data_IF_838231245560
#
_entry.id   IF_838231245560
#
_cell.length_a   1.000
_cell.length_b   1.000
_cell.length_c   1.000
_cell.angle_alpha   90.00
_cell.angle_beta   90.00
_cell.angle_gamma   90.00
#
_symmetry.space_group_name_H-M   'P 1'
#
loop_
_entity.id
_entity.type
_entity.pdbx_description
1 polymer ?
#
# COMPACT_ATOMS: atom_id res chain seq x y z
N UNK A 1 -27.36 64.20 -44.56
CA UNK A 1 -28.73 63.41 -44.35
C UNK A 1 -28.52 61.98 -45.15
N UNK A 2 -29.05 60.70 -44.23
CA UNK A 2 -29.12 59.63 -44.87
C UNK A 2 -29.75 59.28 -46.38
N UNK A 3 -28.11 57.66 -46.33
CA UNK A 3 -28.74 56.39 -46.58
C UNK A 3 -27.68 55.78 -47.36
N UNK A 4 -26.96 54.50 -46.96
CA UNK A 4 -27.76 52.92 -47.23
C UNK A 4 -27.38 52.75 -48.50
N UNK A 5 -26.38 51.47 -48.38
CA UNK A 5 -26.28 50.36 -48.77
C UNK A 5 -25.11 50.19 -48.90
N UNK A 6 -24.40 48.91 -48.37
CA UNK A 6 -24.48 47.25 -48.33
C UNK A 6 -23.34 46.55 -49.06
N UNK A 7 -23.02 45.16 -48.31
CA UNK A 7 -21.48 44.44 -48.60
C UNK A 7 -20.83 44.17 -47.42
N UNK A 8 -20.64 43.14 -47.51
CA UNK A 8 -20.98 41.55 -47.44
C UNK A 8 -20.24 40.81 -46.24
N UNK A 9 -21.13 39.80 -45.35
CA UNK A 9 -20.54 39.02 -44.56
C UNK A 9 -19.91 38.25 -45.65
N UNK A 10 -18.63 37.84 -44.61
CA UNK A 10 -18.29 36.47 -45.08
C UNK A 10 -18.09 35.56 -43.65
N UNK A 11 -18.48 34.73 -43.51
CA UNK A 11 -19.16 33.46 -42.43
C UNK A 11 -18.43 32.87 -42.64
N UNK A 12 -16.99 32.32 -41.40
CA UNK A 12 -15.98 31.82 -41.34
C UNK A 12 -16.09 30.70 -40.34
N UNK A 13 -16.89 29.93 -40.10
CA UNK A 13 -17.22 29.16 -38.85
C UNK A 13 -16.03 28.15 -38.99
N UNK A 14 -15.37 28.50 -37.63
CA UNK A 14 -14.12 27.73 -37.41
C UNK A 14 -14.67 26.46 -36.38
N UNK A 15 -15.05 25.17 -37.22
CA UNK A 15 -15.82 24.15 -36.20
C UNK A 15 -14.18 24.05 -35.11
N UNK A 16 -14.16 24.30 -34.03
CA UNK A 16 -13.40 23.76 -33.07
C UNK A 16 -14.07 22.17 -32.31
N UNK A 17 -13.47 21.55 -32.99
CA UNK A 17 -13.34 20.09 -32.14
C UNK A 17 -12.71 20.01 -30.85
N UNK A 18 -13.17 20.42 -29.63
CA UNK A 18 -12.86 20.14 -28.23
C UNK A 18 -12.69 18.53 -27.90
N UNK A 19 -11.74 18.16 -28.72
CA UNK A 19 -11.40 16.67 -28.21
C UNK A 19 -11.15 16.60 -26.40
N UNK A 20 -12.45 16.33 -25.86
CA UNK A 20 -12.22 15.93 -23.95
C UNK A 20 -11.81 15.05 -24.17
N UNK A 21 -9.82 15.08 -23.81
CA UNK A 21 -9.15 13.53 -23.46
C UNK A 21 -9.82 13.37 -21.92
N UNK A 22 -11.12 12.15 -21.98
CA UNK A 22 -11.19 11.92 -20.72
C UNK A 22 -9.56 11.05 -20.44
N UNK A 23 -9.10 11.37 -19.42
CA UNK A 23 -7.74 10.81 -18.39
C UNK A 23 -8.26 9.70 -17.37
N UNK A 24 -7.88 8.30 -18.63
CA UNK A 24 -7.55 7.52 -17.91
C UNK A 24 -6.72 7.48 -16.71
N UNK A 25 -7.19 7.71 -15.42
CA UNK A 25 -6.51 7.38 -14.23
C UNK A 25 -5.10 6.34 -14.40
N UNK A 26 -4.20 6.88 -15.16
CA UNK A 26 -2.83 5.66 -15.17
C UNK A 26 -2.83 5.20 -13.37
N UNK A 27 -2.65 3.84 -13.05
CA UNK A 27 -2.30 3.45 -11.77
C UNK A 27 -0.57 4.82 -12.01
N UNK A 28 -0.84 5.62 -10.49
CA UNK A 28 0.69 5.94 -10.51
C UNK A 28 1.63 4.87 -9.90
N UNK A 29 2.45 4.69 -11.10
CA UNK A 29 3.71 3.82 -11.04
C UNK A 29 4.49 5.38 -10.27
N UNK A 30 5.24 4.97 -8.87
CA UNK A 30 5.85 6.12 -8.52
C UNK A 30 7.29 5.79 -9.00
N UNK A 31 7.93 6.16 -10.18
CA UNK A 31 8.84 6.16 -10.41
C UNK A 31 10.44 5.96 -9.37
N UNK A 32 10.41 6.21 -8.06
CA UNK A 32 11.41 5.67 -7.21
C UNK A 32 11.04 3.93 -6.25
N UNK A 33 9.69 3.90 -6.85
CA UNK A 33 9.61 2.41 -6.19
C UNK A 33 9.26 1.42 -7.54
N UNK A 34 9.54 -0.26 -6.95
CA UNK A 34 9.15 -1.28 -8.51
C UNK A 34 10.00 -2.44 -7.19
N UNK A 35 10.07 -3.62 -7.91
CA UNK A 35 10.71 -4.67 -7.85
C UNK A 35 12.13 -4.79 -7.41
N UNK A 36 12.62 -5.48 -6.74
CA UNK A 36 14.21 -5.28 -6.34
C UNK A 36 14.92 -6.05 -7.36
N UNK A 37 16.09 -5.32 -7.35
CA UNK A 37 17.28 -6.47 -8.22
C UNK A 37 17.42 -6.99 -7.05
N UNK A 38 18.17 -8.34 -8.58
CA UNK A 38 18.87 -9.42 -7.46
C UNK A 38 20.21 -9.24 -6.78
N UNK A 39 21.22 -8.57 -7.21
CA UNK A 39 21.97 -7.54 -6.47
C UNK A 39 21.37 -7.09 -4.79
N UNK A 40 20.59 -6.20 -5.48
CA UNK A 40 19.77 -5.81 -3.50
C UNK A 40 19.42 -6.89 -3.07
N UNK A 41 18.70 -8.22 -3.14
CA UNK A 41 17.95 -9.12 -2.94
C UNK A 41 19.39 -9.96 -2.08
N UNK A 42 20.46 -9.81 -2.73
CA UNK A 42 21.61 -11.06 -2.38
C UNK A 42 22.72 -10.30 -1.64
N UNK A 43 22.43 -9.01 -1.59
CA UNK A 43 23.58 -8.19 -0.80
C UNK A 43 22.42 -8.69 0.71
N UNK A 44 21.34 -8.26 0.89
CA UNK A 44 20.55 -8.37 2.02
C UNK A 44 20.51 -9.55 2.36
N UNK A 45 20.22 -10.82 1.76
CA UNK A 45 20.59 -11.79 1.83
C UNK A 45 21.56 -13.16 2.16
N UNK A 46 22.64 -11.95 2.17
CA UNK A 46 24.41 -12.03 2.61
C UNK A 46 24.60 -11.91 3.95
N UNK A 47 24.17 -10.44 4.25
CA UNK A 47 23.76 -9.77 5.68
C UNK A 47 23.36 -10.92 6.72
N UNK A 48 22.53 -10.80 6.26
CA UNK A 48 21.11 -11.99 6.74
C UNK A 48 21.42 -13.08 7.35
N UNK A 49 22.45 -13.98 6.08
CA UNK A 49 23.02 -15.24 6.31
C UNK A 49 22.00 -16.54 5.98
N UNK A 50 20.81 -15.48 4.93
CA UNK A 50 19.59 -16.96 4.45
C UNK A 50 20.64 -17.28 3.60
N UNK A 51 20.81 -18.45 3.59
CA UNK A 51 21.24 -19.99 2.86
C UNK A 51 20.24 -19.65 1.64
N UNK A 52 20.96 -20.35 0.73
CA UNK A 52 20.29 -20.96 -0.74
C UNK A 52 18.67 -19.98 -1.38
N UNK A 53 18.76 -18.73 -1.19
CA UNK A 53 17.82 -17.79 -1.78
C UNK A 53 17.99 -18.17 -3.25
N UNK A 54 16.55 -18.56 -4.14
CA UNK A 54 16.21 -18.54 -5.06
C UNK A 54 15.45 -16.90 -5.65
N UNK A 55 16.32 -16.28 -6.92
CA UNK A 55 15.94 -15.26 -6.89
C UNK A 55 14.85 -15.73 -8.77
N UNK A 56 13.89 -16.39 -8.73
CA UNK A 56 13.51 -16.99 -9.81
C UNK A 56 12.39 -15.63 -10.50
N UNK A 57 12.75 -16.01 -11.84
CA UNK A 57 11.77 -15.04 -12.94
C UNK A 57 10.84 -16.21 -12.97
N UNK A 58 9.13 -15.34 -12.44
CA UNK A 58 7.66 -16.19 -13.23
C UNK A 58 7.81 -18.08 -12.49
N UNK A 59 7.70 -18.41 -11.18
CA UNK A 59 7.31 -19.35 -11.51
C UNK A 59 6.46 -19.94 -10.28
N UNK A 60 5.43 -20.59 -10.05
CA UNK A 60 5.13 -21.67 -9.09
C UNK A 60 5.87 -22.65 -8.78
N UNK A 61 6.83 -22.35 -8.20
CA UNK A 61 8.00 -23.36 -7.20
C UNK A 61 8.01 -23.62 -5.90
N UNK A 62 7.18 -24.62 -5.59
CA UNK A 62 7.27 -24.93 -3.73
C UNK A 62 8.52 -25.20 -3.69
N UNK A 63 9.38 -24.62 -3.82
CA UNK A 63 10.78 -24.85 -3.50
C UNK A 63 11.08 -23.64 -2.59
N UNK A 64 11.43 -24.41 -0.79
CA UNK A 64 11.89 -23.17 0.29
C UNK A 64 12.79 -21.93 -0.47
N UNK A 65 12.78 -21.68 0.52
CA UNK A 65 13.44 -20.20 -0.21
C UNK A 65 13.39 -19.53 -1.47
N UNK A 66 12.56 -19.36 -1.92
CA UNK A 66 12.09 -18.70 -3.23
C UNK A 66 11.43 -17.72 -3.08
N UNK A 67 11.99 -16.16 -3.70
CA UNK A 67 11.47 -14.99 -3.45
C UNK A 67 10.42 -14.79 -4.04
N UNK A 68 8.87 -14.81 -3.82
CA UNK A 68 8.12 -14.60 -4.29
C UNK A 68 7.19 -13.17 -4.54
N UNK A 69 7.58 -12.20 -3.95
CA UNK A 69 7.21 -10.86 -3.56
C UNK A 69 8.34 -9.83 -3.24
N UNK A 70 8.57 -8.73 -3.99
CA UNK A 70 10.00 -7.88 -3.67
C UNK A 70 9.89 -6.54 -3.84
N UNK A 71 9.73 -5.70 -3.16
CA UNK A 71 10.04 -4.47 -3.36
C UNK A 71 10.97 -3.10 -3.09
N UNK A 72 11.20 -2.68 -3.64
CA UNK A 72 12.53 -1.54 -3.65
C UNK A 72 11.90 -0.75 -3.80
N UNK A 73 12.30 0.32 -2.61
CA UNK A 73 12.23 2.26 -2.54
C UNK A 73 13.16 2.89 -2.24
N UNK A 74 13.42 3.98 -2.49
CA UNK A 74 14.33 5.26 -2.54
C UNK A 74 14.08 5.61 -1.06
N UNK A 75 14.70 6.21 0.40
CA UNK A 75 14.43 7.01 1.05
C UNK A 75 14.31 8.48 0.60
N UNK A 76 13.43 9.06 1.17
CA UNK A 76 13.29 10.09 0.69
C UNK A 76 13.92 11.63 0.87
N UNK A 77 14.57 11.05 2.55
CA UNK A 77 15.55 12.38 2.84
C UNK A 77 17.00 12.03 2.86
N UNK A 78 17.19 10.98 2.33
CA UNK A 78 18.60 10.58 1.91
C UNK A 78 18.75 9.48 0.88
N UNK A 79 19.25 9.75 -0.69
CA UNK A 79 18.94 9.29 -1.24
C UNK A 79 20.19 8.11 -1.67
N UNK A 80 21.26 8.26 -0.73
CA UNK A 80 22.23 7.22 -0.57
C UNK A 80 21.34 5.88 0.24
N UNK A 81 20.27 5.91 0.90
CA UNK A 81 19.73 4.96 1.42
C UNK A 81 18.22 4.25 0.71
N UNK A 82 17.67 2.89 0.57
CA UNK A 82 17.20 2.48 0.39
C UNK A 82 16.33 1.44 0.63
N UNK A 83 15.41 1.44 0.58
CA UNK A 83 14.46 0.56 1.70
C UNK A 83 14.63 -1.09 0.81
N UNK A 84 14.42 -2.24 0.70
CA UNK A 84 14.49 -3.26 0.33
C UNK A 84 13.76 -4.48 1.43
N UNK A 85 12.12 -4.38 0.47
CA UNK A 85 11.94 -5.87 1.24
C UNK A 85 11.28 -7.24 0.36
N UNK A 86 11.45 -8.28 0.86
CA UNK A 86 11.24 -9.41 0.27
C UNK A 86 10.41 -10.56 1.19
N UNK A 87 9.37 -11.36 0.50
CA UNK A 87 9.00 -12.26 1.13
C UNK A 87 9.31 -13.12 0.50
N UNK A 88 9.72 -14.57 1.18
CA UNK A 88 10.27 -16.00 0.49
C UNK A 88 9.63 -17.30 1.41
N UNK A 89 9.85 -18.08 0.11
CA UNK A 89 8.68 -19.32 0.77
C UNK A 89 9.42 -19.92 2.51
N UNK A 90 9.04 -20.52 2.68
CA UNK A 90 9.19 -21.30 4.27
C UNK A 90 8.69 -22.75 4.45
N UNK A 91 9.22 -23.39 5.49
CA UNK A 91 9.19 -24.97 5.29
C UNK A 91 7.65 -24.90 5.73
N UNK A 92 7.07 -24.60 6.04
CA UNK A 92 5.78 -24.45 6.20
C UNK A 92 4.87 -23.70 5.30
N UNK A 93 3.92 -24.65 5.07
CA UNK A 93 2.87 -23.91 3.62
C UNK A 93 2.31 -22.77 3.90
N UNK A 94 1.50 -22.67 4.77
CA UNK A 94 0.88 -21.18 5.03
C UNK A 94 2.04 -20.12 6.00
N UNK A 95 3.14 -20.25 5.78
CA UNK A 95 3.55 -19.19 6.05
C UNK A 95 5.02 -18.52 4.99
N UNK A 96 5.54 -17.66 4.92
CA UNK A 96 5.86 -17.16 4.53
C UNK A 96 6.95 -15.95 5.17
N UNK A 97 8.15 -16.04 5.27
CA UNK A 97 9.49 -14.86 5.83
C UNK A 97 9.33 -13.82 4.63
N UNK A 98 9.01 -12.84 6.11
CA UNK A 98 9.54 -11.47 5.86
C UNK A 98 10.48 -10.69 5.75
N UNK A 99 11.97 -10.47 4.96
CA UNK A 99 12.91 -9.26 5.24
C UNK A 99 12.36 -7.93 4.87
N UNK A 100 12.53 -7.13 5.99
CA UNK A 100 13.00 -5.50 5.70
C UNK A 100 14.37 -5.00 5.80
N UNK A 101 14.61 -4.55 4.89
CA UNK A 101 16.27 -3.93 4.87
C UNK A 101 16.24 -2.46 4.94
N UNK A 102 17.05 -1.58 5.38
CA UNK A 102 17.89 -0.72 4.90
C UNK A 102 19.22 -0.37 4.62
N UNK A 103 19.38 -0.40 3.26
CA UNK A 103 20.81 -0.22 2.31
C UNK A 103 21.36 1.15 2.59
N UNK A 104 22.27 1.19 2.69
CA UNK A 104 23.30 1.96 2.50
C UNK A 104 23.85 2.00 0.70
N UNK A 105 23.25 2.27 -0.12
CA UNK A 105 23.77 2.21 -1.47
C UNK A 105 25.24 2.84 -2.32
N UNK A 106 25.31 3.45 -1.48
CA UNK A 106 26.99 4.09 -1.89
C UNK A 106 27.87 3.48 -1.19
N UNK A 107 27.79 2.53 -0.23
CA UNK A 107 28.77 1.59 0.74
C UNK A 107 28.32 -0.17 0.35
N UNK A 108 27.19 -0.02 -0.45
CA UNK A 108 26.98 -1.80 -0.63
C UNK A 108 26.84 -2.20 0.54
N UNK A 109 25.97 -1.72 1.41
CA UNK A 109 26.35 -1.85 2.77
C UNK A 109 24.52 -2.12 3.33
N UNK A 110 24.01 -3.44 4.03
CA UNK A 110 22.80 -3.31 5.04
C UNK A 110 23.25 -2.21 6.37
N UNK A 111 22.06 -1.62 6.60
CA UNK A 111 22.88 -0.84 7.73
C UNK A 111 21.27 -0.78 8.84
N UNK A 112 20.31 -1.55 8.15
CA UNK A 112 19.32 -1.94 9.61
C UNK A 112 18.54 -3.07 8.63
N UNK A 113 18.11 -3.75 9.39
CA UNK A 113 17.14 -4.85 8.89
C UNK A 113 16.32 -5.26 10.02
N UNK A 114 15.05 -6.55 9.65
CA UNK A 114 14.07 -6.65 10.31
C UNK A 114 14.05 -8.36 9.55
N UNK A 115 13.58 -9.36 10.56
CA UNK A 115 13.11 -10.42 9.80
C UNK A 115 11.88 -10.80 10.54
N UNK A 116 10.61 -11.08 9.87
CA UNK A 116 9.56 -11.62 10.47
C UNK A 116 8.52 -12.65 9.49
N UNK A 117 7.55 -13.39 10.04
CA UNK A 117 6.53 -14.33 9.15
C UNK A 117 5.41 -13.41 8.78
N UNK A 118 4.86 -13.85 7.32
CA UNK A 118 3.74 -13.51 7.30
C UNK A 118 3.03 -15.15 7.14
N UNK A 119 1.48 -14.82 8.15
CA UNK A 119 0.91 -16.06 7.93
C UNK A 119 -0.05 -16.07 7.08
N UNK A 120 -0.15 -16.91 5.94
CA UNK A 120 -1.57 -17.12 5.00
C UNK A 120 -2.50 -17.48 5.41
N UNK A 121 -4.08 -17.47 5.06
CA UNK A 121 -4.89 -17.66 5.22
C UNK A 121 -5.59 -17.91 4.39
N UNK A 122 -6.90 -18.42 4.33
CA UNK A 122 -8.13 -18.48 3.22
C UNK A 122 -8.60 -17.46 2.45
N UNK A 123 -7.92 -16.12 3.13
CA UNK A 123 -8.09 -14.88 2.66
C UNK A 123 -6.94 -13.98 2.20
N UNK A 124 -5.99 -14.17 3.38
CA UNK A 124 -4.69 -13.31 2.68
C UNK A 124 -3.59 -15.02 1.57
N UNK A 125 -2.91 -14.38 0.34
CA UNK A 125 -2.22 -15.22 0.01
C UNK A 125 -0.89 -14.39 -0.99
N UNK A 126 0.31 -14.40 -0.30
CA UNK A 126 1.32 -13.67 -1.09
C UNK A 126 1.78 -13.97 -2.38
N UNK A 127 2.09 -12.80 -3.61
CA UNK A 127 2.57 -13.36 -4.66
C UNK A 127 3.48 -11.93 -5.18
N UNK A 128 3.75 -12.12 -6.65
CA UNK A 128 4.11 -11.30 -7.29
C UNK A 128 3.30 -9.65 -7.16
N UNK A 129 3.95 -8.50 -6.50
CA UNK A 129 3.04 -7.27 -6.63
C UNK A 129 2.25 -6.81 -4.92
N UNK A 130 2.80 -8.32 -3.85
CA UNK A 130 1.67 -7.99 -2.94
C UNK A 130 1.81 -6.82 -1.92
N UNK A 131 3.62 -6.56 -2.33
CA UNK A 131 4.17 -5.56 -1.18
C UNK A 131 4.48 -4.39 -2.05
N UNK A 132 3.99 -3.49 -1.03
CA UNK A 132 4.54 -1.96 -1.27
C UNK A 132 4.60 -1.13 -0.42
N UNK A 133 5.71 -0.39 -0.61
CA UNK A 133 6.52 0.84 0.69
C UNK A 133 5.78 1.93 0.48
N UNK A 134 5.55 2.90 1.49
CA UNK A 134 4.88 3.74 1.61
C UNK A 134 5.88 4.89 2.62
N UNK A 135 7.24 5.61 2.12
CA UNK A 135 7.42 6.50 2.33
C UNK A 135 7.16 7.84 2.90
N UNK A 136 5.89 7.94 2.58
CA UNK A 136 4.83 9.23 3.58
C UNK A 136 5.95 9.95 4.63
N UNK A 137 5.61 10.70 5.31
CA UNK A 137 6.45 11.75 6.41
C UNK A 137 5.56 11.32 7.54
N UNK A 138 6.31 9.77 7.83
CA UNK A 138 6.08 9.39 9.26
C UNK A 138 7.10 10.07 10.22
N UNK A 139 6.95 11.10 9.95
CA UNK A 139 7.98 11.87 11.79
C UNK A 139 7.56 11.51 13.14
N UNK A 140 7.73 10.43 13.69
CA UNK A 140 7.42 9.84 14.76
C UNK A 140 7.91 10.60 16.06
N UNK A 141 8.33 11.18 15.43
CA UNK A 141 9.82 12.19 17.02
C UNK A 141 10.59 13.07 16.61
N UNK A 142 11.78 13.60 16.86
CA UNK A 142 13.07 13.34 16.77
C UNK A 142 14.04 12.74 16.18
N UNK A 143 14.43 13.02 15.04
CA UNK A 143 15.17 11.61 14.48
C UNK A 143 14.49 10.23 14.37
N UNK A 144 13.03 10.36 14.74
CA UNK A 144 12.77 8.91 14.44
C UNK A 144 11.51 9.11 13.55
N UNK A 145 11.95 9.20 12.00
CA UNK A 145 10.81 8.52 11.17
C UNK A 145 11.22 6.67 10.53
N UNK A 146 9.14 6.82 10.47
CA UNK A 146 8.87 5.50 9.99
C UNK A 146 8.65 5.22 9.07
N UNK A 147 8.68 4.44 8.01
CA UNK A 147 7.99 3.97 6.59
C UNK A 147 7.05 2.83 7.11
N UNK A 148 5.97 2.90 5.83
CA UNK A 148 4.88 1.54 5.56
C UNK A 148 5.64 0.74 4.87
N UNK A 149 4.79 -0.32 4.84
CA UNK A 149 4.98 -1.86 4.00
C UNK A 149 3.72 -2.19 4.13
N UNK A 150 2.96 -2.32 3.19
CA UNK A 150 1.41 -2.75 2.49
C UNK A 150 1.78 -4.34 2.11
N UNK A 151 0.74 -5.24 2.44
CA UNK A 151 0.65 -6.24 2.39
C UNK A 151 -0.92 -6.29 1.51
N UNK A 152 -1.09 -7.13 0.28
CA UNK A 152 -2.05 -7.08 -0.44
C UNK A 152 -2.42 -8.19 -0.64
N UNK A 153 -3.49 -8.92 -0.88
CA UNK A 153 -3.46 -10.27 -1.67
C UNK A 153 -3.62 -10.53 -3.05
N UNK A 154 -2.80 -11.41 -3.32
CA UNK A 154 -2.73 -11.72 -4.78
C UNK A 154 -4.22 -12.29 -5.45
N UNK A 155 -4.63 -13.17 -4.38
CA UNK A 155 -5.99 -13.89 -4.45
C UNK A 155 -7.10 -13.14 -4.25
N UNK A 156 -8.41 -13.35 -5.08
CA UNK A 156 -10.06 -12.36 -4.30
C UNK A 156 -10.59 -13.89 -4.61
N UNK A 157 -11.41 -14.27 -3.56
CA UNK A 157 -12.21 -15.64 -3.63
C UNK A 157 -13.13 -14.95 -4.10
N UNK A 158 -14.04 -15.43 -4.98
CA UNK A 158 -15.35 -15.27 -5.76
C UNK A 158 -16.59 -15.16 -5.25
N UNK A 159 -16.64 -15.70 -3.64
CA UNK A 159 -18.20 -15.56 -3.25
C UNK A 159 -18.13 -15.34 -1.99
N UNK A 160 -17.62 -14.03 -1.51
CA UNK A 160 -16.69 -13.50 -0.03
C UNK A 160 -18.49 -12.45 0.19
N UNK A 161 -18.86 -12.69 1.46
CA UNK A 161 -19.68 -11.53 1.62
C UNK A 161 -19.60 -9.95 2.22
N UNK A 162 -17.89 -10.10 1.89
CA UNK A 162 -17.56 -8.58 2.11
C UNK A 162 -15.67 -9.04 2.13
N UNK A 163 -14.63 -8.11 1.83
CA UNK A 163 -13.13 -8.28 2.08
C UNK A 163 -12.62 -7.20 2.47
N UNK A 164 -11.25 -7.33 3.05
CA UNK A 164 -10.49 -6.75 3.74
C UNK A 164 -9.35 -6.52 2.22
N UNK A 165 -9.31 -5.27 2.03
CA UNK A 165 -8.31 -4.65 1.53
C UNK A 165 -6.51 -4.82 2.11
N UNK A 166 -5.76 -3.92 1.61
CA UNK A 166 -4.28 -4.59 1.80
C UNK A 166 -4.37 -3.70 3.54
N UNK A 167 -3.18 -4.20 4.31
CA UNK A 167 -2.75 -4.10 5.52
C UNK A 167 -1.90 -3.40 5.21
N UNK A 168 -1.45 -2.20 6.26
CA UNK A 168 -0.10 -1.73 6.38
C UNK A 168 0.70 -2.40 8.12
N UNK A 169 1.75 -1.90 8.04
CA UNK A 169 2.64 -2.24 9.10
C UNK A 169 3.47 -0.87 8.66
N UNK A 170 3.91 -0.30 9.85
CA UNK A 170 4.67 1.19 10.23
C UNK A 170 6.07 0.19 10.92
N UNK A 171 7.38 0.43 9.96
CA UNK A 171 8.48 -0.01 10.52
C UNK A 171 9.29 1.85 10.74
N UNK A 172 9.81 1.41 12.14
CA UNK A 172 10.99 2.15 12.55
C UNK A 172 12.76 1.47 12.57
N UNK A 173 13.70 2.98 12.22
CA UNK A 173 14.91 2.02 12.47
C UNK A 173 15.02 2.24 13.90
N UNK A 174 15.80 1.46 14.65
CA UNK A 174 16.91 1.37 15.99
C UNK A 174 18.26 0.99 16.31
N UNK A 175 19.40 1.97 15.62
CA UNK A 175 20.63 1.68 15.17
C UNK A 175 20.65 0.42 14.15
N UNK A 176 21.26 -0.43 14.20
CA UNK A 176 20.73 -1.76 13.08
C UNK A 176 19.82 -2.58 13.31
N UNK A 177 18.81 -2.41 13.76
CA UNK A 177 17.68 -3.03 13.97
C UNK A 177 16.56 -1.74 12.75
N UNK A 178 15.62 -3.00 12.73
CA UNK A 178 14.63 -2.19 12.38
C UNK A 178 13.09 -3.01 13.16
N UNK A 179 12.17 -2.20 13.47
CA UNK A 179 10.89 -3.05 14.34
C UNK A 179 9.56 -1.88 13.57
N UNK A 180 8.62 -3.25 13.87
CA UNK A 180 7.34 -2.36 13.56
C UNK A 180 7.08 -1.83 15.16
N UNK A 181 6.45 -0.81 14.38
CA UNK A 181 5.50 0.14 15.44
C UNK A 181 4.12 -0.14 15.26
N UNK A 182 2.92 -0.57 13.86
CA UNK A 182 1.97 -0.36 13.73
C UNK A 182 2.07 -1.66 12.80
N UNK A 183 1.04 -2.51 13.01
CA UNK A 183 0.93 -3.89 12.74
C UNK A 183 -0.52 -3.94 12.14
N UNK A 184 -0.47 -4.39 11.06
CA UNK A 184 -1.93 -5.17 10.27
C UNK A 184 -3.32 -4.34 10.66
N UNK A 185 -2.96 -2.43 9.77
CA UNK A 185 -3.67 -2.11 9.69
C UNK A 185 -4.48 -1.79 8.50
N UNK A 186 -5.47 -2.41 8.70
CA UNK A 186 -6.14 -2.25 6.71
C UNK A 186 -6.86 -1.14 6.35
N UNK A 187 -5.85 -0.72 5.03
CA UNK A 187 -6.33 0.70 4.42
C UNK A 187 -7.52 0.81 3.81
N UNK A 188 -8.31 -0.47 3.33
CA UNK A 188 -9.89 -0.55 2.93
C UNK A 188 -10.39 -1.57 3.91
N UNK A 189 -11.91 -1.45 3.16
CA UNK A 189 -12.73 -3.03 3.94
C UNK A 189 -13.53 -2.69 2.68
N UNK A 190 -14.55 -3.73 2.11
CA UNK A 190 -16.01 -3.56 1.84
C UNK A 190 -16.51 -4.59 1.82
N UNK A 191 -17.84 -4.12 1.99
CA UNK A 191 -19.30 -5.34 2.27
C UNK A 191 -20.61 -5.08 1.71
N UNK A 192 -20.97 -5.93 1.33
CA UNK A 192 -22.21 -5.76 1.02
C UNK A 192 -23.52 -5.18 2.00
N UNK A 193 -24.05 -4.05 1.38
CA UNK A 193 -25.37 -3.91 1.56
C UNK A 193 -26.74 -3.66 1.42
N UNK A 194 -26.62 -3.85 -0.09
CA UNK A 194 -28.04 -4.79 -0.92
C UNK A 194 -27.52 -5.61 -1.95
N UNK A 195 -27.97 -6.75 -2.24
CA UNK A 195 -27.36 -7.77 -2.61
C UNK A 195 -26.16 -8.77 -1.96
N UNK A 196 -26.58 -10.10 -2.49
CA UNK A 196 -25.54 -10.68 -1.57
C UNK A 196 -24.25 -11.03 -2.73
N UNK A 197 -23.11 -12.02 -1.89
CA UNK A 197 -22.45 -12.53 -3.64
C UNK A 197 -22.79 -13.14 -5.12
N UNK A 198 -22.53 -12.62 -5.58
CA UNK A 198 -22.88 -13.06 -7.03
C UNK A 198 -23.33 -14.20 -7.10
N UNK A 199 -22.81 -15.31 -6.40
CA UNK A 199 -23.05 -17.01 -6.32
C UNK A 199 -24.44 -16.61 -5.63
N UNK A 200 -25.03 -16.10 -4.88
CA UNK A 200 -26.45 -16.56 -4.77
C UNK A 200 -27.29 -16.03 -6.18
N UNK A 201 -27.91 -16.83 -6.89
CA UNK A 201 -28.19 -16.57 -8.04
C UNK A 201 -29.55 -15.66 -8.15
N UNK A 202 -29.53 -14.86 -9.34
CA UNK A 202 -30.51 -13.79 -9.52
C UNK A 202 -30.15 -12.82 -10.09
N UNK A 203 -30.66 -11.94 -10.66
CA UNK A 203 -30.87 -10.91 -11.49
C UNK A 203 -30.85 -9.83 -10.31
N UNK A 204 -30.03 -9.35 -9.36
CA UNK A 204 -30.28 -8.22 -7.84
C UNK A 204 -29.52 -7.20 -8.14
N UNK A 205 -29.72 -5.89 -7.72
CA UNK A 205 -29.67 -4.99 -7.27
C UNK A 205 -28.12 -5.20 -6.51
N UNK A 206 -27.32 -4.89 -6.91
CA UNK A 206 -26.07 -5.24 -6.12
C UNK A 206 -25.54 -3.82 -4.91
N UNK A 207 -25.12 -3.71 -4.25
CA UNK A 207 -24.79 -2.26 -3.33
C UNK A 207 -23.56 -2.38 -2.23
N UNK A 208 -22.51 -1.73 -3.14
CA UNK A 208 -21.42 -2.44 -1.84
C UNK A 208 -21.09 -0.30 -1.00
N UNK A 209 -20.88 -0.72 0.40
CA UNK A 209 -19.81 0.24 0.73
C UNK A 209 -18.68 0.01 0.80
N UNK A 210 -17.45 0.49 0.50
CA UNK A 210 -16.32 0.57 0.56
C UNK A 210 -15.88 1.81 1.49
N UNK A 211 -15.20 1.48 2.73
CA UNK A 211 -14.17 2.40 4.13
C UNK A 211 -12.80 2.52 3.02
N UNK A 212 -12.19 3.75 3.19
CA UNK A 212 -11.10 3.50 3.20
C UNK A 212 -10.40 4.05 4.23
N UNK A 213 -9.25 3.98 5.04
CA UNK A 213 -8.71 4.12 5.98
C UNK A 213 -7.48 5.20 5.84
N UNK A 214 -7.38 6.34 6.00
CA UNK A 214 -6.22 7.37 5.78
C UNK A 214 -5.49 7.63 7.26
N UNK A 215 -4.20 7.43 7.11
CA UNK A 215 -3.25 7.83 8.32
C UNK A 215 -2.95 8.78 8.24
N UNK A 216 -2.55 9.48 8.96
CA UNK A 216 -1.85 11.18 9.50
C UNK A 216 -1.48 11.41 10.83
N UNK A 217 -0.44 11.74 10.97
CA UNK A 217 0.29 12.37 12.38
C UNK A 217 -0.03 13.79 13.21
N UNK A 218 -0.34 13.26 14.35
CA UNK A 218 -0.85 14.01 15.37
C UNK A 218 0.52 14.93 16.00
N UNK A 219 0.30 16.22 16.55
CA UNK A 219 0.92 16.97 17.28
C UNK A 219 1.11 16.64 18.69
N UNK A 220 0.35 15.48 19.52
CA UNK A 220 0.40 14.92 20.44
C UNK A 220 1.21 13.99 20.93
N UNK A 221 1.87 14.10 21.94
CA UNK A 221 3.43 13.03 21.96
C UNK A 221 2.61 11.78 23.60
N UNK A 222 2.45 10.86 23.12
CA UNK A 222 2.83 9.60 23.71
C UNK A 222 3.79 9.17 24.01
N UNK A 223 4.56 8.50 24.73
CA UNK A 223 5.49 7.54 24.98
C UNK A 223 7.06 8.58 24.05
N UNK A 224 6.93 9.38 23.92
CA UNK A 224 8.11 9.80 23.16
C UNK A 224 7.80 9.99 21.67
N UNK A 225 6.40 9.16 21.09
CA UNK A 225 6.23 9.40 19.30
C UNK A 225 4.86 9.97 19.44
N UNK A 226 4.78 10.91 18.38
CA UNK A 226 3.56 11.39 17.92
C UNK A 226 2.47 10.46 17.66
N UNK A 227 1.31 10.83 18.41
CA UNK A 227 -0.10 9.83 17.94
C UNK A 227 -0.60 10.15 16.82
N UNK A 228 -1.01 8.87 16.11
CA UNK A 228 -1.56 8.59 14.72
C UNK A 228 -3.11 9.13 14.79
N UNK A 229 -3.89 9.94 13.47
CA UNK A 229 -5.04 9.54 13.27
C UNK A 229 -5.32 8.81 12.08
N UNK A 230 -6.34 7.89 12.59
CA UNK A 230 -6.78 7.41 11.39
C UNK A 230 -8.17 7.76 11.11
N UNK A 231 -8.43 8.30 10.03
CA UNK A 231 -9.99 8.38 9.09
C UNK A 231 -10.27 7.38 7.97
N UNK A 232 -11.66 6.83 9.05
CA UNK A 232 -12.39 6.54 7.93
C UNK A 232 -13.43 7.02 7.15
N UNK A 233 -13.63 6.77 5.88
CA UNK A 233 -14.26 7.13 4.71
C UNK A 233 -15.13 6.44 4.31
N UNK A 234 -16.18 6.38 4.41
CA UNK A 234 -17.22 5.39 3.43
C UNK A 234 -17.75 5.94 2.26
N UNK A 235 -17.51 5.20 1.23
CA UNK A 235 -18.66 5.58 0.20
C UNK A 235 -19.33 3.92 -0.23
N UNK A 236 -21.06 4.69 -0.72
CA UNK A 236 -21.68 3.18 -1.23
C UNK A 236 -21.94 3.67 -3.31
N UNK A 237 -21.96 2.39 -3.37
CA UNK A 237 -21.70 2.38 -5.04
C UNK A 237 -23.44 2.97 -5.51
N UNK A 238 -23.40 3.60 -6.07
CA UNK A 238 -24.06 4.57 -7.23
C UNK A 238 -24.84 5.58 -6.19
N UNK A 239 -24.45 5.64 -4.40
CA UNK A 239 -24.89 6.85 -3.72
C UNK A 239 -23.82 8.24 -4.42
N UNK A 240 -24.81 9.19 -5.21
CA UNK A 240 -24.20 10.61 -5.99
C UNK A 240 -24.20 11.89 -4.23
N UNK A 241 -24.61 11.19 -3.45
CA UNK A 241 -24.73 12.33 -2.71
C UNK A 241 -23.15 11.77 -1.76
N UNK A 242 -22.87 13.11 -1.03
CA UNK A 242 -21.54 13.31 -0.27
C UNK A 242 -21.09 11.97 0.29
N UNK A 243 -19.69 11.58 0.43
CA UNK A 243 -19.31 10.40 1.02
C UNK A 243 -19.84 10.54 2.99
N UNK A 244 -20.53 9.64 3.23
CA UNK A 244 -20.78 9.07 5.17
C UNK A 244 -19.15 10.39 5.97
N UNK A 245 -20.33 10.62 6.64
CA UNK A 245 -19.20 11.56 7.75
C UNK A 245 -18.23 10.77 8.29
N UNK A 246 -16.96 11.54 7.99
CA UNK A 246 -15.69 10.66 8.40
C UNK A 246 -15.41 9.96 9.87
N UNK A 247 -15.01 8.74 10.48
CA UNK A 247 -14.85 8.68 11.60
C UNK A 247 -13.23 8.70 11.91
N UNK A 248 -12.98 9.31 12.89
CA UNK A 248 -11.74 9.25 13.24
C UNK A 248 -11.32 8.68 14.36
N UNK A 249 -10.45 7.33 14.69
CA UNK A 249 -9.44 6.92 15.83
C UNK A 249 -7.95 7.81 16.22
N UNK A 250 -8.05 7.62 16.72
CA UNK A 250 -6.92 8.08 17.61
C UNK A 250 -5.64 6.85 18.48
N UNK A 251 -4.49 6.92 17.92
CA UNK A 251 -4.14 5.88 18.37
C UNK A 251 -2.62 6.55 19.02
N UNK A 252 -2.89 6.08 20.31
CA UNK A 252 -1.73 6.61 21.20
C UNK A 252 -0.58 5.78 21.35
N UNK A 253 0.77 5.87 21.32
CA UNK A 253 1.88 5.00 21.22
C UNK A 253 1.77 4.37 22.75
N UNK A 254 1.34 3.49 22.82
CA UNK A 254 1.96 2.80 24.03
C UNK A 254 3.27 2.23 24.86
N UNK A 255 4.85 2.70 24.19
CA UNK A 255 5.84 2.76 24.54
C UNK A 255 6.84 1.33 23.95
N UNK A 256 5.70 0.79 23.36
CA UNK A 256 6.48 -0.30 22.37
C UNK A 256 5.35 -0.24 21.13
N UNK A 257 4.52 -0.09 20.86
CA UNK A 257 3.34 0.21 19.44
C UNK A 257 2.22 1.02 19.50
N UNK A 258 1.46 1.39 18.34
CA UNK A 258 0.14 1.71 18.17
C UNK A 258 -0.85 0.75 17.85
N UNK A 259 -1.50 0.27 19.57
CA UNK A 259 -2.87 -0.63 19.08
C UNK A 259 -4.16 -0.08 18.18
N UNK A 260 -4.02 -1.27 17.09
CA UNK A 260 -4.59 -1.40 16.26
C UNK A 260 -5.67 -2.04 16.09
N UNK A 261 -5.97 -2.95 16.95
CA UNK A 261 -6.78 -4.44 16.94
C UNK A 261 -8.42 -4.07 16.79
N UNK A 262 -9.00 -2.91 16.68
CA UNK A 262 -10.36 -2.58 16.59
C UNK A 262 -11.03 -1.43 15.48
N UNK A 263 -9.60 -1.50 14.61
CA UNK A 263 -9.60 -0.47 13.54
C UNK A 263 -9.98 -1.20 12.05
N UNK A 264 -11.69 -0.94 11.81
CA UNK A 264 -12.00 -1.25 10.53
C UNK A 264 -12.36 -2.88 10.45
N UNK A 265 -12.76 -3.79 11.71
CA UNK A 265 -13.15 -4.87 12.03
C UNK A 265 -14.19 -4.55 12.92
#
# INVERSE_FOLDING_TARGET
>A
MDKISVLRNFSIIVFSILVCHSARGQADSHPDQGPCTDASLKLVSQHLKIKEINFGDDSHSDVNNDVIASTCKRWPSDKSLMIVSFAYTSEVEYQKHLVVSLVDTAKTKVVASYKGVIGEDAILTIGAGSLRLDTARYDLGPGIRAFGLDFSTVYSQGCVDGGLGPTRTLFVREGETIRPVLEGLYLSTWTFIKGGPSCASGDREIVIETTSYAMSILNTVSNGFRDLRITAISSVDNDKKSPKRPVVYRLKYNGKAYPAEHIGL
#
